data_IF_750408067148
#
_entry.id   IF_750408067148
#
_cell.length_a   1.000
_cell.length_b   1.000
_cell.length_c   1.000
_cell.angle_alpha   90.00
_cell.angle_beta   90.00
_cell.angle_gamma   90.00
#
_symmetry.space_group_name_H-M   'P 1'
#
loop_
_entity.id
_entity.type
_entity.pdbx_description
1 polymer ?
#
# COMPACT_ATOMS: atom_id res chain seq x y z
N UNK A 1 -23.15 -3.31 -9.75
CA UNK A 1 -21.76 -3.55 -9.07
C UNK A 1 -20.59 -2.74 -9.59
N UNK A 2 -21.00 -1.35 -9.39
CA UNK A 2 -19.79 -0.53 -9.69
C UNK A 2 -18.36 -0.97 -9.03
N UNK A 3 -17.26 -1.94 -9.30
CA UNK A 3 -16.34 -2.67 -8.53
C UNK A 3 -15.69 -1.48 -8.65
N UNK A 4 -15.60 -0.10 -7.47
CA UNK A 4 -14.70 0.99 -7.32
C UNK A 4 -13.53 0.16 -7.35
N UNK A 5 -12.68 0.50 -8.36
CA UNK A 5 -11.51 -0.26 -8.91
C UNK A 5 -10.38 0.50 -8.08
N UNK A 6 -10.27 0.41 -6.95
CA UNK A 6 -8.99 0.67 -5.81
C UNK A 6 -7.56 -0.34 -6.89
N UNK A 7 -6.68 1.15 -7.46
CA UNK A 7 -5.84 1.17 -8.22
C UNK A 7 -4.55 0.56 -7.25
N UNK A 8 -4.67 -0.54 -7.09
CA UNK A 8 -2.91 -1.10 -6.09
C UNK A 8 -1.94 -0.68 -7.12
N UNK A 9 -0.91 0.06 -6.28
CA UNK A 9 0.56 0.60 -7.21
C UNK A 9 1.42 -0.07 -5.87
N UNK A 10 2.33 -1.15 -7.11
CA UNK A 10 3.19 -1.86 -6.48
C UNK A 10 4.45 -1.05 -6.58
N UNK A 11 5.49 -1.06 -5.28
CA UNK A 11 6.62 -0.20 -5.17
C UNK A 11 8.10 -0.57 -5.91
N UNK A 12 8.24 0.41 -6.20
CA UNK A 12 9.28 0.31 -7.13
C UNK A 12 10.49 -0.71 -6.91
N UNK A 13 10.63 -0.67 -5.89
CA UNK A 13 11.64 -1.91 -4.79
C UNK A 13 11.73 -3.10 -4.83
N UNK A 14 10.02 -3.23 -5.44
CA UNK A 14 9.49 -4.37 -5.77
C UNK A 14 10.31 -5.88 -7.14
N UNK A 15 11.99 -6.01 -6.59
CA UNK A 15 12.54 -6.69 -7.47
C UNK A 15 12.82 -8.33 -7.29
N UNK A 16 13.06 -8.87 -8.25
CA UNK A 16 12.71 -10.67 -8.46
C UNK A 16 14.12 -11.01 -7.21
N UNK A 17 14.65 -10.11 -6.73
CA UNK A 17 15.75 -10.60 -5.18
C UNK A 17 15.33 -10.65 -4.00
N UNK A 18 14.36 -10.68 -3.82
CA UNK A 18 13.57 -10.96 -2.08
C UNK A 18 13.11 -9.61 -1.79
N UNK A 19 13.14 -8.62 -1.96
CA UNK A 19 13.02 -7.22 -1.91
C UNK A 19 11.52 -7.15 -1.32
N UNK A 20 10.92 -6.41 -0.29
CA UNK A 20 9.96 -6.19 0.28
C UNK A 20 8.40 -6.01 -0.48
N UNK A 21 8.03 -6.70 -0.90
CA UNK A 21 6.93 -6.46 -1.53
C UNK A 21 5.11 -6.31 -0.90
N UNK A 22 5.46 -5.01 -0.73
CA UNK A 22 4.05 -3.61 -0.90
C UNK A 22 3.61 -3.77 -2.26
N UNK A 23 2.26 -3.15 -1.51
CA UNK A 23 1.40 -2.68 -2.66
C UNK A 23 0.21 -1.74 -2.06
N UNK A 24 0.21 -0.07 -2.82
CA UNK A 24 -0.43 0.65 -1.68
C UNK A 24 -1.83 0.92 -3.14
N UNK A 25 -3.00 1.73 -2.19
CA UNK A 25 -4.31 1.85 -3.01
C UNK A 25 -4.30 3.41 -2.00
N UNK A 26 -4.79 4.22 -3.60
CA UNK A 26 -5.30 5.51 -2.94
C UNK A 26 -7.06 5.43 -2.99
N UNK A 27 -7.36 5.50 -1.21
CA UNK A 27 -8.83 5.69 -1.31
C UNK A 27 -9.55 6.77 -0.55
N UNK A 28 -9.00 7.88 -1.80
CA UNK A 28 -9.22 9.50 -1.20
C UNK A 28 -8.70 9.66 0.39
N UNK A 29 -9.49 9.23 1.41
CA UNK A 29 -9.19 9.46 3.03
C UNK A 29 -8.32 8.96 3.72
N UNK A 30 -8.02 7.63 2.84
CA UNK A 30 -6.75 6.46 3.14
C UNK A 30 -6.34 5.78 2.24
N UNK A 31 -5.29 5.31 2.99
CA UNK A 31 -4.45 4.25 2.15
C UNK A 31 -4.26 3.15 2.67
N UNK A 32 -4.61 2.05 1.42
CA UNK A 32 -4.54 0.73 1.53
C UNK A 32 -3.32 0.45 1.41
N UNK A 33 -2.72 -0.75 2.65
CA UNK A 33 -1.60 -1.01 2.41
C UNK A 33 -1.93 -2.77 2.25
N UNK A 34 -1.05 -3.55 1.57
CA UNK A 34 -1.13 -5.09 1.25
C UNK A 34 0.20 -5.53 0.96
N UNK A 35 0.14 -7.21 1.64
CA UNK A 35 1.46 -8.04 0.76
C UNK A 35 1.02 -8.10 -0.18
N UNK A 36 2.40 -7.89 -1.48
CA UNK A 36 1.68 -8.67 -2.67
C UNK A 36 1.98 -9.95 -3.05
N UNK A 37 2.40 -10.35 -2.21
CA UNK A 37 2.35 -11.84 -2.02
C UNK A 37 1.68 -12.61 -1.28
N UNK A 38 0.51 -11.81 -0.70
CA UNK A 38 -0.90 -12.49 -0.30
C UNK A 38 -2.00 -11.34 -0.67
N UNK A 39 -2.45 -11.16 -2.09
CA UNK A 39 -3.34 -9.98 -2.13
C UNK A 39 -4.84 -10.38 -1.29
N UNK A 40 -5.17 -11.43 -1.27
CA UNK A 40 -6.22 -11.91 -0.21
C UNK A 40 -5.85 -11.49 1.17
N UNK A 41 -5.00 -11.75 1.20
CA UNK A 41 -4.60 -11.38 3.11
C UNK A 41 -5.15 -10.08 3.63
N UNK A 42 -4.82 -10.08 5.08
CA UNK A 42 -4.72 -8.96 5.58
C UNK A 42 -5.08 -7.63 5.03
N UNK A 43 -5.47 -6.43 4.99
CA UNK A 43 -4.93 -5.23 4.42
C UNK A 43 -4.77 -4.48 6.14
N UNK A 44 -4.08 -3.83 5.54
CA UNK A 44 -3.46 -2.10 6.28
C UNK A 44 -4.67 -1.02 5.85
N UNK A 45 -5.23 -0.57 6.78
CA UNK A 45 -5.83 1.03 6.24
C UNK A 45 -5.68 1.91 7.37
N UNK A 46 -4.85 2.92 6.68
CA UNK A 46 -4.38 4.05 7.29
C UNK A 46 -5.23 5.19 6.67
N UNK A 47 -5.47 6.41 7.70
CA UNK A 47 -5.53 7.89 7.16
C UNK A 47 -4.61 8.19 6.31
N UNK A 48 -5.39 8.90 5.39
CA UNK A 48 -3.96 9.70 4.66
C UNK A 48 -2.91 10.54 4.97
N UNK A 49 -3.76 11.28 6.34
CA UNK A 49 -2.60 11.87 7.19
C UNK A 49 -1.71 11.36 8.33
N UNK A 50 -2.10 10.08 8.75
CA UNK A 50 -1.13 9.17 9.24
C UNK A 50 -0.57 8.25 8.55
N UNK A 51 -0.86 8.08 7.35
CA UNK A 51 0.59 7.26 6.49
C UNK A 51 1.38 8.71 5.82
N UNK A 52 1.28 9.84 5.52
CA UNK A 52 2.39 10.77 5.15
C UNK A 52 3.39 10.53 6.37
N UNK A 53 2.40 10.75 7.71
CA UNK A 53 3.46 10.86 8.76
C UNK A 53 4.64 9.44 9.20
N UNK A 54 3.84 8.47 8.84
CA UNK A 54 4.90 7.11 8.98
C UNK A 54 5.57 7.26 7.91
N UNK A 55 5.63 7.54 6.77
CA UNK A 55 6.22 7.64 5.66
C UNK A 55 7.80 8.79 5.91
N UNK A 56 7.07 9.81 6.46
CA UNK A 56 7.94 11.20 7.19
C UNK A 56 8.78 10.15 8.40
N UNK A 57 8.54 9.73 9.05
CA UNK A 57 9.20 9.24 9.78
C UNK A 57 10.08 7.81 9.62
N UNK A 58 10.19 7.38 7.92
CA UNK A 58 10.99 6.27 7.87
C UNK A 58 11.92 7.05 7.09
N UNK A 59 11.86 8.13 6.59
CA UNK A 59 12.93 8.49 5.38
C UNK A 59 13.74 9.45 6.56
N UNK A 60 15.07 8.72 6.10
CA UNK A 60 16.46 9.24 7.01
C UNK A 60 17.01 9.77 6.28
#
# INVERSE_FOLDING_TARGET
MEELKTTWRKASHSGNDGGHCVELADLGDAVGIRDSKNPNGPKLLLPRDDFAALVASLKH
#
